data_IF_792852968176
#
_entry.id   IF_792852968176
#
_cell.length_a   1.000
_cell.length_b   1.000
_cell.length_c   1.000
_cell.angle_alpha   90.00
_cell.angle_beta   90.00
_cell.angle_gamma   90.00
#
_symmetry.space_group_name_H-M   'P 1'
#
loop_
_entity.id
_entity.type
_entity.pdbx_description
1 polymer ?
#
# COMPACT_ATOMS: atom_id res chain seq x y z
N UNK A 1 -59.61 5.76 11.45
CA UNK A 1 -58.55 5.82 10.22
C UNK A 1 -57.32 5.95 11.05
N UNK A 2 -56.55 4.76 11.11
CA UNK A 2 -55.27 4.27 11.61
C UNK A 2 -54.00 4.26 10.91
N UNK A 3 -53.12 5.25 11.51
CA UNK A 3 -51.91 5.73 10.78
C UNK A 3 -50.88 4.68 10.60
N UNK A 4 -50.32 4.51 9.90
CA UNK A 4 -48.94 3.74 9.79
C UNK A 4 -47.51 3.70 10.42
N UNK A 5 -47.09 2.80 11.13
CA UNK A 5 -46.23 3.01 11.98
C UNK A 5 -45.42 2.30 10.84
N UNK A 6 -44.01 3.63 11.47
CA UNK A 6 -42.38 3.59 10.21
C UNK A 6 -41.74 2.77 10.55
N UNK A 7 -41.41 1.77 9.69
CA UNK A 7 -40.69 0.60 9.65
C UNK A 7 -39.46 1.33 10.08
N UNK A 8 -38.49 0.38 11.10
CA UNK A 8 -37.47 0.87 11.71
C UNK A 8 -36.19 0.54 10.57
N UNK A 9 -35.17 1.60 10.06
CA UNK A 9 -34.60 1.09 9.87
C UNK A 9 -33.32 0.43 9.87
N UNK A 10 -33.12 -0.73 9.50
CA UNK A 10 -32.30 -1.77 10.07
C UNK A 10 -30.83 -0.90 9.86
N UNK A 11 -30.13 -0.71 11.00
CA UNK A 11 -28.46 -0.04 10.74
C UNK A 11 -28.15 -1.20 10.38
N UNK A 12 -27.39 -0.53 8.96
CA UNK A 12 -26.17 -0.59 8.29
C UNK A 12 -24.83 -1.17 9.06
N UNK A 13 -24.87 -2.29 9.94
CA UNK A 13 -23.49 -2.89 10.70
C UNK A 13 -22.60 -2.71 9.61
N UNK A 14 -21.75 -1.12 10.21
CA UNK A 14 -20.31 -1.56 9.46
C UNK A 14 -19.70 -2.56 10.13
N UNK A 15 -19.64 -3.91 9.02
CA UNK A 15 -19.04 -4.87 9.30
C UNK A 15 -17.31 -4.33 8.98
N UNK A 16 -17.38 -4.64 10.07
CA UNK A 16 -15.26 -4.16 9.55
C UNK A 16 -15.27 -6.02 9.45
N UNK A 17 -14.67 -5.98 7.84
CA UNK A 17 -14.49 -6.94 7.12
C UNK A 17 -12.82 -7.31 7.85
N UNK A 18 -12.54 -8.39 8.46
CA UNK A 18 -11.26 -8.68 9.01
C UNK A 18 -10.60 -9.09 7.84
N UNK A 19 -8.90 -8.73 7.87
CA UNK A 19 -8.08 -9.11 6.99
C UNK A 19 -7.74 -10.14 6.90
N UNK A 20 -7.66 -10.56 5.20
CA UNK A 20 -7.59 -11.42 4.80
C UNK A 20 -6.17 -12.06 5.00
N UNK A 21 -4.89 -11.11 4.90
CA UNK A 21 -3.51 -10.94 5.28
C UNK A 21 -3.17 -9.78 6.49
N UNK A 22 -2.12 -9.99 7.14
CA UNK A 22 -1.43 -9.14 7.79
C UNK A 22 -0.12 -9.49 8.08
N UNK A 23 1.23 -8.87 8.33
CA UNK A 23 2.48 -9.10 8.58
C UNK A 23 3.19 -7.99 9.13
N UNK A 24 4.53 -8.12 8.93
CA UNK A 24 5.23 -7.07 9.13
C UNK A 24 6.75 -7.56 8.15
N UNK A 25 7.39 -6.58 7.65
CA UNK A 25 8.66 -7.16 7.17
C UNK A 25 9.68 -5.79 7.76
N UNK A 26 10.49 -6.54 7.92
CA UNK A 26 11.92 -5.72 8.51
C UNK A 26 13.02 -5.56 6.83
N UNK A 27 13.80 -4.41 6.94
CA UNK A 27 14.45 -4.33 6.28
C UNK A 27 15.90 -3.42 6.42
N UNK A 28 16.87 -4.19 6.72
CA UNK A 28 18.19 -2.82 7.13
C UNK A 28 18.78 -3.15 5.50
N UNK A 29 19.38 -1.67 5.21
CA UNK A 29 20.09 -1.09 4.12
C UNK A 29 21.02 -0.07 4.50
N UNK A 30 22.00 -0.23 4.30
CA UNK A 30 23.24 0.75 3.79
C UNK A 30 22.42 1.89 3.41
N UNK A 31 23.01 3.01 3.62
CA UNK A 31 22.79 4.36 2.89
C UNK A 31 24.19 4.65 1.61
N UNK A 32 24.64 3.71 1.63
CA UNK A 32 25.72 3.74 0.27
C UNK A 32 25.03 2.76 -0.69
N UNK A 33 24.01 1.89 -0.42
CA UNK A 33 23.45 1.21 -1.58
C UNK A 33 21.89 1.94 -1.63
N UNK A 34 21.38 2.69 -1.07
CA UNK A 34 20.89 3.81 -2.33
C UNK A 34 21.01 3.77 -3.73
N UNK A 35 19.83 4.02 -4.47
CA UNK A 35 18.83 3.33 -4.71
C UNK A 35 18.79 1.55 -4.09
N UNK A 36 17.61 1.31 -3.25
CA UNK A 36 17.61 0.01 -3.17
C UNK A 36 16.63 -1.12 -3.31
N UNK A 37 16.73 -2.06 -3.87
CA UNK A 37 15.26 -3.03 -3.90
C UNK A 37 15.29 -4.63 -3.20
N UNK A 38 13.85 -4.83 -2.48
CA UNK A 38 13.91 -6.01 -1.31
C UNK A 38 14.23 -7.20 -2.55
N UNK A 39 14.25 -8.05 -1.67
CA UNK A 39 13.92 -9.22 -2.51
C UNK A 39 12.60 -9.48 -1.98
N UNK A 40 11.76 -10.48 -2.92
CA UNK A 40 10.35 -10.64 -3.57
C UNK A 40 9.85 -11.41 -1.99
N UNK A 41 8.55 -10.37 -1.25
CA UNK A 41 7.51 -10.82 -0.34
C UNK A 41 6.47 -11.56 -0.75
N UNK A 42 6.24 -12.59 -0.29
CA UNK A 42 4.48 -13.05 -0.40
C UNK A 42 3.45 -12.50 0.88
N UNK A 43 2.89 -11.88 -0.06
CA UNK A 43 2.09 -10.95 0.77
C UNK A 43 0.41 -11.22 0.04
N UNK A 44 -0.42 -11.79 0.36
CA UNK A 44 -1.81 -11.87 0.48
C UNK A 44 -1.88 -13.41 -1.07
N UNK A 45 -1.06 -13.78 -1.27
CA UNK A 45 -0.24 -14.75 -2.24
C UNK A 45 -0.21 -13.92 -3.29
N UNK A 46 0.38 -12.13 -3.48
CA UNK A 46 0.79 -11.60 -4.07
C UNK A 46 2.45 -11.48 -4.25
N UNK A 47 3.31 -11.57 -4.78
CA UNK A 47 4.67 -10.68 -4.63
C UNK A 47 4.82 -9.82 -4.88
N UNK A 48 5.35 -8.82 -3.41
CA UNK A 48 5.87 -7.61 -3.34
C UNK A 48 7.48 -7.34 -3.21
N UNK A 49 8.09 -6.19 -3.46
CA UNK A 49 9.37 -5.76 -3.47
C UNK A 49 8.73 -4.31 -3.02
N UNK A 50 9.97 -3.61 -1.60
CA UNK A 50 9.84 -2.27 -1.12
C UNK A 50 11.23 -1.64 -2.12
N UNK A 51 11.11 -0.86 -2.55
CA UNK A 51 12.13 0.33 -3.40
C UNK A 51 12.20 1.34 -2.36
N UNK A 52 13.37 1.53 -2.04
CA UNK A 52 14.13 2.72 -1.30
C UNK A 52 14.62 3.44 -2.30
N UNK A 53 14.55 4.65 -2.39
CA UNK A 53 15.86 5.62 -2.90
C UNK A 53 15.57 7.21 -2.56
N UNK A 54 16.93 8.02 -2.72
CA UNK A 54 17.37 8.90 -2.13
C UNK A 54 16.82 10.12 -3.56
N UNK A 55 16.31 10.96 -3.30
CA UNK A 55 15.49 11.89 -4.10
C UNK A 55 15.77 13.41 -3.47
N UNK A 56 16.01 14.14 -4.67
CA UNK A 56 15.76 15.28 -4.07
C UNK A 56 14.14 16.27 -4.21
N UNK A 57 13.62 16.74 -3.55
CA UNK A 57 12.82 17.22 -4.16
C UNK A 57 12.68 18.78 -3.66
N UNK A 58 12.54 19.98 -4.80
CA UNK A 58 12.40 21.21 -4.16
C UNK A 58 10.91 21.47 -3.27
N UNK A 59 11.58 21.92 -2.13
CA UNK A 59 10.40 22.70 -1.26
C UNK A 59 9.84 24.49 -1.23
N UNK A 60 8.89 24.42 -1.62
CA UNK A 60 8.79 26.01 -1.79
C UNK A 60 8.47 26.54 -0.55
N UNK A 61 9.50 26.95 0.36
CA UNK A 61 9.38 27.57 1.67
C UNK A 61 8.39 28.98 1.37
N UNK A 62 7.50 29.54 1.54
CA UNK A 62 6.73 30.34 1.58
C UNK A 62 6.77 31.05 -0.01
N UNK A 63 5.61 31.30 -0.42
CA UNK A 63 5.34 31.93 -1.55
C UNK A 63 6.12 33.98 -2.11
N UNK A 64 6.65 34.13 -1.04
CA UNK A 64 6.42 35.53 -0.36
C UNK A 64 8.12 35.80 -0.90
N UNK A 65 8.81 34.65 -0.67
CA UNK A 65 10.31 35.19 -1.05
C UNK A 65 11.05 33.92 -1.80
N UNK A 66 11.15 33.99 -3.02
CA UNK A 66 11.60 33.34 -3.97
C UNK A 66 12.59 32.22 -4.05
N UNK A 67 13.14 31.64 -3.00
CA UNK A 67 14.18 30.73 -2.90
C UNK A 67 13.82 29.10 -2.64
N UNK A 68 13.58 28.42 -3.58
CA UNK A 68 13.25 27.38 -4.04
C UNK A 68 14.79 26.28 -2.39
N UNK A 69 14.11 25.70 -1.65
CA UNK A 69 15.10 25.02 -1.05
C UNK A 69 14.87 23.80 -1.25
N UNK A 70 15.87 22.79 -1.86
CA UNK A 70 15.90 21.38 -1.87
C UNK A 70 15.98 20.99 -0.84
N UNK A 71 15.71 19.84 -0.92
CA UNK A 71 15.77 18.76 0.58
C UNK A 71 16.00 17.27 -0.46
N UNK A 72 16.68 16.68 0.59
CA UNK A 72 17.16 15.31 0.38
C UNK A 72 15.74 14.78 0.78
N UNK A 73 15.68 13.17 0.65
CA UNK A 73 14.40 12.75 1.16
C UNK A 73 14.61 11.28 0.89
N UNK A 74 14.16 10.56 1.81
CA UNK A 74 13.92 8.96 1.24
C UNK A 74 12.99 8.89 0.88
N UNK A 75 12.19 7.89 -0.50
CA UNK A 75 11.27 7.77 -0.78
C UNK A 75 11.08 6.41 -0.59
N UNK A 76 9.99 5.94 -0.69
CA UNK A 76 9.77 4.29 -0.50
C UNK A 76 8.65 4.02 -1.78
N UNK A 77 8.61 2.77 -2.22
CA UNK A 77 7.89 2.10 -3.40
C UNK A 77 7.34 0.88 -3.03
N UNK A 78 6.29 0.48 -3.25
CA UNK A 78 5.79 -0.66 -2.94
C UNK A 78 5.38 -1.30 -4.70
N UNK A 79 6.05 -2.28 -4.87
CA UNK A 79 6.02 -2.57 -6.63
C UNK A 79 5.59 -4.22 -6.43
N UNK A 80 4.62 -4.65 -6.95
CA UNK A 80 4.39 -6.10 -7.34
C UNK A 80 4.68 -6.21 -8.74
N UNK A 81 5.57 -7.42 -9.50
CA UNK A 81 5.54 -7.86 -10.99
C UNK A 81 4.51 -8.08 -11.40
N UNK A 82 4.76 -7.40 -12.66
CA UNK A 82 3.78 -7.39 -14.11
C UNK A 82 2.94 -8.76 -13.93
N UNK A 83 1.94 -9.10 -14.14
CA UNK A 83 1.58 -10.13 -13.89
C UNK A 83 0.29 -10.04 -15.08
N UNK A 84 -0.20 -11.23 -16.29
CA UNK A 84 -0.97 -11.08 -17.28
C UNK A 84 -2.58 -10.81 -16.33
N UNK A 85 -2.63 -11.52 -15.52
CA UNK A 85 -3.94 -11.79 -14.90
C UNK A 85 -4.53 -10.31 -14.48
N UNK A 86 -5.93 -9.56 -14.53
CA UNK A 86 -6.70 -8.96 -14.34
C UNK A 86 -6.86 -9.42 -12.83
N UNK A 87 -5.97 -8.38 -11.47
CA UNK A 87 -6.44 -8.27 -10.24
C UNK A 87 -6.46 -7.19 -9.63
N UNK A 88 -6.96 -7.01 -8.39
CA UNK A 88 -7.00 -5.83 -7.11
C UNK A 88 -6.92 -6.00 -5.97
N UNK A 89 -5.74 -5.50 -5.39
CA UNK A 89 -5.47 -5.73 -3.99
C UNK A 89 -5.64 -4.48 -3.15
N UNK A 90 -6.50 -4.56 -2.21
CA UNK A 90 -6.70 -3.45 -1.18
C UNK A 90 -6.14 -3.63 0.14
N UNK A 91 -5.01 -2.95 0.17
CA UNK A 91 -4.00 -2.79 1.17
C UNK A 91 -4.24 -1.80 1.86
N UNK A 92 -3.61 -1.62 3.68
CA UNK A 92 -3.21 -0.42 4.65
C UNK A 92 -2.50 -1.07 4.69
N UNK A 93 -0.97 -0.26 4.89
CA UNK A 93 0.27 -0.22 6.15
C UNK A 93 0.32 1.02 6.37
N UNK A 94 1.75 0.74 7.04
CA UNK A 94 2.63 1.72 7.96
C UNK A 94 4.00 1.32 7.67
N UNK A 95 5.06 2.47 7.13
CA UNK A 95 6.16 2.36 6.99
C UNK A 95 6.67 2.89 8.08
N UNK A 96 7.95 2.41 8.92
CA UNK A 96 8.62 3.25 9.86
C UNK A 96 10.05 2.67 9.61
N UNK A 97 10.26 4.14 10.14
CA UNK A 97 12.16 4.60 10.22
C UNK A 97 12.15 4.00 11.64
N UNK A 98 12.57 2.96 11.95
CA UNK A 98 13.09 2.11 13.04
C UNK A 98 14.18 3.37 14.00
N UNK A 99 14.19 3.77 14.96
CA UNK A 99 15.45 4.57 16.16
C UNK A 99 15.62 2.91 16.56
N UNK A 100 17.22 3.68 16.46
CA UNK A 100 18.48 2.33 17.38
C UNK A 100 18.42 2.73 19.20
N UNK A 101 17.72 1.41 19.61
CA UNK A 101 17.31 2.18 21.11
C UNK A 101 18.85 3.10 21.93
N UNK A 102 19.83 2.17 21.27
CA UNK A 102 21.26 2.60 22.17
C UNK A 102 21.77 3.95 21.54
N UNK A 103 21.13 4.54 20.75
CA UNK A 103 21.53 5.91 20.52
C UNK A 103 20.54 6.73 20.88
N UNK A 104 19.20 6.66 21.82
CA UNK A 104 18.50 7.38 22.49
C UNK A 104 19.49 7.93 23.53
N UNK A 105 19.62 8.77 23.31
CA UNK A 105 19.65 10.41 24.81
C UNK A 105 18.70 9.91 25.91
N UNK A 106 18.70 10.08 27.18
CA UNK A 106 17.80 9.69 28.16
C UNK A 106 16.46 10.97 27.81
N UNK A 107 16.30 11.65 27.53
CA UNK A 107 15.80 12.77 26.83
C UNK A 107 15.39 12.75 25.40
N UNK A 108 15.85 11.82 24.57
CA UNK A 108 14.90 11.95 23.39
C UNK A 108 14.00 10.46 23.06
N UNK A 109 14.15 9.65 24.24
CA UNK A 109 13.11 8.35 24.12
C UNK A 109 11.66 9.20 23.67
N UNK A 110 11.30 10.95 23.81
CA UNK A 110 10.11 10.81 23.37
C UNK A 110 9.39 10.98 21.79
N UNK A 111 10.95 11.57 21.05
CA UNK A 111 10.71 11.65 20.11
C UNK A 111 10.24 10.76 18.75
N UNK A 112 8.96 10.66 18.35
CA UNK A 112 8.47 9.75 17.40
C UNK A 112 8.80 8.94 16.28
N UNK A 113 8.87 7.71 15.79
CA UNK A 113 9.41 7.53 15.33
C UNK A 113 9.06 7.97 13.43
N UNK A 114 10.03 7.93 12.49
CA UNK A 114 8.70 8.57 11.24
C UNK A 114 8.21 7.43 10.71
N UNK A 115 6.83 7.46 11.04
CA UNK A 115 5.89 7.00 10.59
C UNK A 115 4.89 7.48 9.27
N UNK A 116 4.50 6.42 8.56
CA UNK A 116 3.67 7.27 7.03
C UNK A 116 2.56 5.98 6.92
N UNK A 117 1.52 6.02 7.15
CA UNK A 117 0.43 5.54 6.80
C UNK A 117 -0.44 5.03 4.93
N UNK A 118 -0.42 4.39 5.00
CA UNK A 118 -1.34 4.27 3.74
C UNK A 118 -2.46 3.51 3.40
N UNK A 119 -3.28 4.03 2.56
CA UNK A 119 -4.50 3.00 1.99
C UNK A 119 -4.54 2.99 0.58
N UNK A 120 -4.30 1.96 0.36
CA UNK A 120 -4.36 2.03 -1.42
C UNK A 120 -5.34 0.91 -1.65
N UNK A 121 -5.78 1.23 -3.00
CA UNK A 121 -6.30 -0.23 -4.03
C UNK A 121 -4.92 -0.70 -5.42
N UNK A 122 -4.36 -1.51 -5.12
CA UNK A 122 -3.33 -2.10 -6.17
C UNK A 122 -4.17 -2.61 -7.28
N UNK A 123 -3.59 -2.49 -8.10
CA UNK A 123 -3.82 -3.25 -9.56
C UNK A 123 -3.30 -3.43 -10.71
N UNK A 124 -3.53 -3.94 -11.99
CA UNK A 124 -2.90 -4.02 -13.11
C UNK A 124 -2.07 -2.90 -13.74
N UNK A 125 -3.33 -1.64 -13.60
CA UNK A 125 -2.28 -0.59 -14.18
C UNK A 125 -1.70 -0.01 -13.42
N UNK A 126 -1.39 -0.03 -11.64
CA UNK A 126 -0.94 1.07 -11.26
C UNK A 126 -0.27 -0.59 -10.34
N UNK A 127 0.93 -1.03 -10.44
CA UNK A 127 1.24 -2.05 -9.74
C UNK A 127 2.60 -1.05 -9.00
N UNK A 128 2.64 0.22 -8.65
CA UNK A 128 3.51 0.76 -8.30
C UNK A 128 2.61 2.21 -7.47
N UNK A 129 2.90 2.20 -6.18
CA UNK A 129 2.45 3.70 -6.03
C UNK A 129 3.68 4.08 -5.45
N UNK A 130 3.97 5.21 -5.45
CA UNK A 130 4.60 6.09 -4.92
C UNK A 130 4.24 6.93 -4.04
N UNK A 131 5.11 6.66 -2.77
CA UNK A 131 5.30 7.13 -1.35
C UNK A 131 6.53 8.08 -1.21
N UNK A 132 6.01 9.23 -2.05
CA UNK A 132 7.05 10.09 -2.58
C UNK A 132 7.65 11.19 -1.15
N UNK A 133 7.08 10.54 0.23
CA UNK A 133 7.74 11.45 1.42
C UNK A 133 7.69 10.38 2.51
N UNK A 134 8.46 9.62 3.11
CA UNK A 134 9.27 8.99 3.97
C UNK A 134 9.79 10.40 4.97
N UNK A 135 11.25 9.89 4.96
CA UNK A 135 11.78 10.64 5.81
C UNK A 135 12.55 11.79 5.44
N UNK A 136 13.01 12.84 6.17
CA UNK A 136 13.99 13.50 5.49
C UNK A 136 15.63 13.05 5.83
N UNK A 137 16.32 13.17 4.45
CA UNK A 137 17.53 12.39 4.46
C UNK A 137 18.22 13.03 5.62
N UNK A 138 18.01 13.88 6.39
CA UNK A 138 19.10 14.87 7.15
C UNK A 138 18.71 14.15 8.75
N UNK A 139 17.62 13.18 8.65
CA UNK A 139 17.38 12.39 9.87
C UNK A 139 18.09 11.11 9.87
N UNK A 140 18.80 10.80 8.70
CA UNK A 140 19.98 9.73 8.38
C UNK A 140 21.06 10.14 7.84
N UNK A 141 21.22 11.35 8.03
CA UNK A 141 22.51 11.53 6.96
C UNK A 141 23.91 11.87 8.20
N UNK A 142 23.59 12.04 9.04
CA UNK A 142 24.31 12.31 10.99
C UNK A 142 24.51 10.88 11.19
N UNK A 143 26.20 10.60 11.48
CA UNK A 143 26.25 9.24 12.28
C UNK A 143 25.95 9.01 13.40
N UNK A 144 25.64 10.60 14.38
CA UNK A 144 25.20 10.61 15.21
C UNK A 144 23.37 10.29 15.38
N UNK A 145 22.84 10.20 14.60
CA UNK A 145 21.19 9.91 14.31
C UNK A 145 20.57 8.72 15.01
N UNK A 146 19.70 8.80 15.71
CA UNK A 146 19.14 7.70 16.35
C UNK A 146 18.52 6.62 15.08
N UNK A 147 18.45 7.19 14.13
CA UNK A 147 18.02 6.11 12.79
C UNK A 147 19.39 5.75 12.00
N UNK A 148 20.12 5.75 12.49
CA UNK A 148 21.41 5.31 11.59
C UNK A 148 22.44 4.48 12.88
N UNK A 149 22.33 3.05 12.70
CA UNK A 149 23.86 2.16 13.23
C UNK A 149 24.47 1.84 11.89
N UNK A 150 25.96 1.39 12.00
CA UNK A 150 27.04 1.50 11.40
C UNK A 150 26.60 1.78 9.76
N UNK A 151 26.15 3.06 9.63
CA UNK A 151 25.79 3.13 8.30
C UNK A 151 24.67 2.62 7.83
N UNK A 152 23.94 2.07 8.40
CA UNK A 152 22.65 1.22 8.06
C UNK A 152 21.71 1.83 8.60
N UNK A 153 20.28 2.05 7.80
CA UNK A 153 18.87 2.31 8.49
C UNK A 153 18.17 0.72 8.59
N UNK A 154 17.09 0.57 9.47
CA UNK A 154 15.79 -0.17 9.63
C UNK A 154 14.82 0.66 8.93
N UNK A 155 13.86 0.19 8.10
CA UNK A 155 13.00 0.45 7.83
C UNK A 155 11.70 -0.71 7.49
N UNK A 156 10.90 -1.04 8.71
CA UNK A 156 9.64 -1.87 8.74
C UNK A 156 8.49 -1.23 8.30
N UNK A 157 7.41 -2.72 7.36
CA UNK A 157 6.81 -2.16 6.73
C UNK A 157 5.57 -3.60 7.47
N UNK A 158 5.07 -2.45 8.08
CA UNK A 158 3.43 -3.19 8.69
C UNK A 158 2.49 -3.04 7.48
N UNK A 159 1.91 -4.22 6.97
CA UNK A 159 0.60 -4.02 6.39
C UNK A 159 -0.66 -5.32 6.65
N UNK A 160 -1.37 -4.87 5.68
CA UNK A 160 -2.92 -5.86 6.35
C UNK A 160 -3.96 -5.34 4.68
N UNK A 161 -3.91 -6.40 4.57
CA UNK A 161 -5.04 -6.34 3.63
C UNK A 161 -6.29 -7.14 3.71
N UNK A 162 -7.22 -6.53 3.13
CA UNK A 162 -8.46 -6.82 2.87
C UNK A 162 -9.41 -7.05 1.61
N UNK A 163 -8.88 -6.86 0.84
CA UNK A 163 -9.58 -7.74 -0.33
C UNK A 163 -8.77 -8.21 -1.34
N UNK A 164 -8.40 -9.37 -1.98
CA UNK A 164 -8.16 -9.69 -2.99
C UNK A 164 -8.74 -10.11 -4.11
N UNK A 165 -9.20 -9.44 -5.34
CA UNK A 165 -9.52 -9.91 -6.33
C UNK A 165 -8.89 -10.39 -7.26
N UNK A 166 -9.09 -11.95 -7.48
CA UNK A 166 -7.97 -12.20 -9.39
C UNK A 166 -9.04 -12.75 -9.95
N UNK A 167 -9.41 -11.69 -10.95
CA UNK A 167 -10.03 -11.88 -11.96
C UNK A 167 -9.67 -13.19 -13.20
N UNK A 168 -9.78 -14.17 -12.23
CA UNK A 168 -9.73 -15.66 -13.07
C UNK A 168 -10.68 -16.05 -14.38
N UNK A 169 -11.15 -14.61 -15.02
CA UNK A 169 -11.91 -14.49 -16.05
C UNK A 169 -11.46 -15.35 -16.81
N UNK A 170 -11.88 -16.59 -17.60
CA UNK A 170 -11.25 -17.17 -18.67
C UNK A 170 -11.39 -16.07 -19.87
N UNK A 171 -10.46 -15.65 -20.43
CA UNK A 171 -10.94 -14.95 -22.07
C UNK A 171 -11.94 -15.91 -22.54
N UNK A 172 -12.86 -15.66 -22.16
CA UNK A 172 -14.20 -16.48 -23.33
C UNK A 172 -13.85 -15.69 -24.68
N UNK A 173 -12.93 -16.77 -25.37
CA UNK A 173 -13.28 -16.75 -26.79
C UNK A 173 -14.30 -17.12 -27.29
N UNK A 174 -14.72 -16.24 -27.87
CA UNK A 174 -16.61 -16.32 -28.53
C UNK A 174 -16.38 -16.82 -29.86
N UNK A 175 -14.89 -16.79 -30.43
CA UNK A 175 -14.29 -18.54 -31.38
C UNK A 175 -14.28 -19.47 -31.28
N UNK A 176 -14.29 -19.75 -29.78
CA UNK A 176 -13.96 -21.25 -29.51
C UNK A 176 -15.47 -22.04 -28.63
N UNK A 177 -15.82 -22.88 -29.40
CA UNK A 177 -16.93 -24.17 -28.80
C UNK A 177 -17.10 -24.28 -26.96
N UNK A 178 -17.88 -23.32 -26.32
CA UNK A 178 -18.17 -23.16 -25.03
C UNK A 178 -18.60 -24.87 -24.67
N UNK A 179 -17.94 -25.32 -23.51
CA UNK A 179 -18.26 -26.97 -22.98
C UNK A 179 -19.50 -26.71 -22.48
N UNK A 180 -20.04 -25.63 -22.23
CA UNK A 180 -21.68 -25.52 -21.82
C UNK A 180 -22.96 -25.09 -22.86
N UNK A 181 -22.98 -25.59 -23.57
CA UNK A 181 -23.55 -25.97 -24.44
C UNK A 181 -24.96 -26.51 -24.35
N UNK A 182 -25.67 -26.52 -23.18
CA UNK A 182 -27.25 -26.75 -22.28
C UNK A 182 -28.23 -25.99 -22.16
N UNK A 183 -28.50 -24.77 -22.11
CA UNK A 183 -28.66 -23.95 -21.54
C UNK A 183 -29.81 -23.22 -22.44
N UNK A 184 -30.74 -24.39 -21.77
CA UNK A 184 -32.35 -24.11 -22.93
C UNK A 184 -32.94 -23.13 -22.24
N UNK A 185 -32.66 -21.29 -22.81
CA UNK A 185 -33.64 -20.31 -22.47
C UNK A 185 -35.04 -20.27 -22.72
N UNK A 186 -35.96 -21.27 -21.59
CA UNK A 186 -37.67 -20.78 -21.88
C UNK A 186 -37.71 -19.85 -21.32
N UNK A 187 -38.23 -18.99 -22.88
CA UNK A 187 -39.06 -17.75 -23.08
C UNK A 187 -40.48 -17.68 -22.46
N UNK A 188 -40.71 -17.54 -21.41
CA UNK A 188 -42.11 -17.71 -20.63
C UNK A 188 -42.97 -16.19 -21.42
N UNK A 189 -43.12 -16.31 -22.33
CA UNK A 189 -44.19 -15.36 -22.93
C UNK A 189 -45.56 -15.37 -22.56
N UNK A 190 -45.88 -14.74 -21.73
CA UNK A 190 -47.52 -14.38 -21.40
C UNK A 190 -47.85 -13.64 -22.54
N UNK A 191 -48.54 -14.24 -23.86
CA UNK A 191 -48.90 -13.33 -25.06
C UNK A 191 -50.30 -13.35 -24.26
N UNK A 192 -50.79 -12.24 -23.79
CA UNK A 192 -52.46 -11.75 -23.51
C UNK A 192 -52.66 -11.14 -25.10
N UNK A 193 -53.47 -11.75 -25.24
CA UNK A 193 -54.81 -11.11 -25.76
C UNK A 193 -55.59 -10.15 -24.75
#
# INVERSE_FOLDING_TARGET
MARPKKSKKSGKSHGHRKPIDEGTVELEVSLKELPYVSEQISFGSMMWQIHLKRNMISVDENKEEGTSKERKIIHRNLLRKKDENQWSCKARGVFTLKKYKDKLLKNEQEISNYNTKFITVFHRCNQYRIFTKFAPFTAVSKNSSAYILHDKITVSLRWKITTVNVDLFPSYDFNKPTPFSDVTLTVEGKSSM
#
